data_IF_548973645770
#
_entry.id   IF_548973645770
#
_cell.length_a   1.000
_cell.length_b   1.000
_cell.length_c   1.000
_cell.angle_alpha   90.00
_cell.angle_beta   90.00
_cell.angle_gamma   90.00
#
_symmetry.space_group_name_H-M   'P 1'
#
loop_
_entity.id
_entity.type
_entity.pdbx_description
1 polymer ?
#
# COMPACT_ATOMS: atom_id res chain seq x y z
N UNK A 1 13.30 -17.77 10.52
CA UNK A 1 12.09 -17.76 10.72
C UNK A 1 11.72 -16.80 9.29
N UNK A 2 11.24 -17.08 8.32
CA UNK A 2 10.98 -16.58 6.50
C UNK A 2 9.38 -15.38 6.91
N UNK A 3 9.98 -14.37 7.18
CA UNK A 3 8.68 -13.46 6.70
C UNK A 3 7.87 -13.61 5.31
N UNK A 4 6.63 -14.14 5.34
CA UNK A 4 6.27 -13.94 4.05
C UNK A 4 5.50 -12.77 3.88
N UNK A 5 5.25 -12.30 3.18
CA UNK A 5 4.18 -10.60 2.59
C UNK A 5 3.79 -10.92 1.48
N UNK A 6 2.30 -10.63 1.22
CA UNK A 6 1.44 -10.75 0.52
C UNK A 6 0.35 -9.26 -0.08
N UNK A 7 0.82 -8.85 -1.33
CA UNK A 7 -0.60 -8.10 -1.35
C UNK A 7 -2.29 -8.59 -1.46
N UNK A 8 -2.73 -7.45 -1.16
CA UNK A 8 -4.15 -7.75 -0.89
C UNK A 8 -5.21 -6.49 -0.72
N UNK A 9 -6.75 -7.11 -0.94
CA UNK A 9 -7.03 -6.31 -1.39
C UNK A 9 -7.59 -5.50 -2.64
N UNK A 10 -6.91 -6.60 -3.70
CA UNK A 10 -7.26 -6.24 -4.98
C UNK A 10 -8.24 -6.86 -5.65
N UNK A 11 -9.28 -7.45 -5.04
CA UNK A 11 -10.83 -7.98 -6.03
C UNK A 11 -10.76 -9.56 -6.01
N UNK A 12 -9.37 -10.28 -5.48
CA UNK A 12 -9.17 -11.58 -5.90
C UNK A 12 -10.02 -12.28 -4.81
N UNK A 13 -10.65 -11.74 -3.63
CA UNK A 13 -11.33 -12.36 -2.76
C UNK A 13 -11.13 -13.48 -2.23
N UNK A 14 -9.47 -13.53 -2.24
CA UNK A 14 -9.24 -14.91 -1.44
C UNK A 14 -8.24 -14.17 0.18
N UNK A 15 -8.49 -13.59 0.32
CA UNK A 15 -8.22 -13.17 1.76
C UNK A 15 -8.40 -13.75 2.97
N UNK A 16 -9.45 -13.90 3.37
CA UNK A 16 -9.38 -15.24 4.54
C UNK A 16 -8.82 -16.38 4.18
N UNK A 17 -8.60 -17.41 3.22
CA UNK A 17 -7.71 -18.11 2.69
C UNK A 17 -5.90 -17.93 2.90
N UNK A 18 -5.73 -16.46 2.57
CA UNK A 18 -4.05 -15.98 2.67
C UNK A 18 -3.72 -15.85 3.78
N UNK A 19 -4.88 -14.53 4.86
CA UNK A 19 -4.06 -14.17 5.55
C UNK A 19 -3.68 -15.40 6.68
N UNK A 20 -4.37 -16.50 7.00
CA UNK A 20 -3.52 -17.21 8.19
C UNK A 20 -2.23 -17.76 7.39
N UNK A 21 -1.12 -17.66 6.44
CA UNK A 21 -0.49 -18.06 5.86
C UNK A 21 0.80 -17.03 5.77
N UNK A 22 0.15 -16.10 5.91
CA UNK A 22 1.22 -14.84 6.03
C UNK A 22 1.54 -14.21 7.28
N UNK A 23 2.56 -13.43 7.10
CA UNK A 23 3.04 -12.04 8.69
C UNK A 23 2.55 -11.25 8.57
N UNK A 24 2.62 -10.61 7.13
CA UNK A 24 2.61 -9.52 6.90
C UNK A 24 1.40 -8.86 5.37
N UNK A 25 1.11 -7.98 5.57
CA UNK A 25 0.52 -7.75 4.04
C UNK A 25 0.44 -6.30 3.28
N UNK A 26 0.32 -6.49 2.19
CA UNK A 26 -0.03 -4.74 1.88
C UNK A 26 -1.16 -4.60 1.35
N UNK A 27 -1.98 -3.67 1.58
CA UNK A 27 -3.39 -3.61 1.70
C UNK A 27 -3.40 -2.38 0.21
N UNK A 28 -4.18 -2.79 -0.42
CA UNK A 28 -4.66 -1.77 -2.00
C UNK A 28 -4.93 -0.90 -1.43
N UNK A 29 -4.78 0.69 -1.41
CA UNK A 29 -5.39 1.23 -0.85
C UNK A 29 -6.07 2.85 -1.85
N UNK A 30 -6.71 2.38 -3.03
CA UNK A 30 -7.27 3.16 -3.81
C UNK A 30 -7.01 3.72 -5.08
N UNK A 31 -5.56 3.48 -5.32
CA UNK A 31 -4.78 3.70 -6.48
C UNK A 31 -5.15 3.09 -7.57
N UNK A 32 -4.87 1.49 -7.63
CA UNK A 32 -4.94 0.47 -8.18
C UNK A 32 -6.18 0.22 -8.47
N UNK A 33 -6.07 -0.63 -7.27
CA UNK A 33 -7.36 -1.25 -6.70
C UNK A 33 -7.63 -0.73 -4.99
N UNK A 34 -8.52 -0.84 -4.97
CA UNK A 34 -8.89 -1.51 -3.31
C UNK A 34 -9.66 0.25 -3.23
N UNK A 35 -10.97 -0.33 -1.93
CA UNK A 35 -12.01 1.24 -1.43
C UNK A 35 -12.54 0.61 -0.27
N UNK A 36 -13.15 1.75 0.49
CA UNK A 36 -13.52 1.58 1.64
C UNK A 36 -13.53 0.38 3.14
N UNK A 37 -14.51 -0.60 1.68
CA UNK A 37 -14.98 -1.66 2.23
C UNK A 37 -14.13 -2.93 1.97
N UNK A 38 -13.19 -3.10 1.11
CA UNK A 38 -11.91 -3.56 0.98
C UNK A 38 -11.14 -3.82 1.71
N UNK A 39 -10.57 -2.33 1.89
CA UNK A 39 -9.67 -1.76 3.32
C UNK A 39 -10.05 -2.36 4.35
N UNK A 40 -11.49 -1.91 4.96
CA UNK A 40 -11.75 -2.36 6.51
C UNK A 40 -11.73 -4.02 6.27
N UNK A 41 -12.50 -4.58 5.36
CA UNK A 41 -12.01 -6.44 5.64
C UNK A 41 -10.88 -6.85 6.02
N UNK A 42 -9.85 -6.05 4.58
CA UNK A 42 -8.40 -6.43 4.95
C UNK A 42 -7.82 -6.26 6.20
N UNK A 43 -7.81 -5.16 7.12
CA UNK A 43 -7.43 -4.80 8.23
C UNK A 43 -7.73 -5.66 9.47
N UNK A 44 -9.38 -5.88 9.25
CA UNK A 44 -10.46 -6.67 9.93
C UNK A 44 -9.44 -7.82 10.16
N UNK A 45 -8.79 -8.42 9.40
CA UNK A 45 -8.49 -9.98 8.96
C UNK A 45 -7.28 -10.01 9.53
N UNK A 46 -6.47 -8.80 8.93
CA UNK A 46 -4.89 -8.93 9.60
C UNK A 46 -4.86 -8.87 11.02
N UNK A 47 -5.70 -7.64 11.79
CA UNK A 47 -5.91 -8.06 13.29
C UNK A 47 -5.98 -9.23 13.82
N UNK A 48 -7.14 -10.13 13.27
CA UNK A 48 -7.79 -10.99 14.15
C UNK A 48 -6.35 -12.47 13.78
N UNK A 49 -5.53 -12.52 12.35
CA UNK A 49 -4.32 -13.21 12.08
C UNK A 49 -2.94 -12.53 12.85
N UNK A 50 -2.82 -11.39 13.84
CA UNK A 50 -1.94 -10.77 14.28
C UNK A 50 -0.58 -10.60 12.83
N UNK A 51 -1.50 -10.26 11.59
CA UNK A 51 -0.23 -10.06 10.59
C UNK A 51 0.21 -8.42 11.05
N UNK A 52 1.32 -8.04 10.45
CA UNK A 52 1.43 -6.66 10.16
C UNK A 52 1.05 -6.00 8.83
N UNK A 53 0.24 -4.55 9.40
CA UNK A 53 -0.18 -4.19 7.71
C UNK A 53 0.78 -2.84 7.38
N UNK A 54 0.51 -3.54 6.56
CA UNK A 54 1.09 -2.40 5.00
C UNK A 54 0.34 -1.76 4.52
N UNK A 55 0.21 -0.10 4.23
CA UNK A 55 0.17 0.27 2.68
C UNK A 55 0.50 0.03 1.22
N UNK A 56 -0.22 -0.01 0.69
CA UNK A 56 0.02 -0.65 -1.18
C UNK A 56 -0.43 0.44 -2.23
N UNK A 57 0.63 1.76 -1.99
CA UNK A 57 0.07 2.94 -2.83
C UNK A 57 0.56 2.47 -3.90
N UNK A 58 -0.15 2.94 -5.52
CA UNK A 58 0.61 3.16 -6.62
C UNK A 58 0.09 4.29 -7.25
N UNK A 59 0.37 4.20 -8.83
CA UNK A 59 0.14 5.45 -9.34
C UNK A 59 -1.23 4.67 -9.43
N UNK A 60 -2.45 6.35 -9.95
CA UNK A 60 -3.40 6.34 -9.78
C UNK A 60 -4.10 5.49 -11.05
N UNK A 61 -4.11 5.01 -11.13
CA UNK A 61 -4.47 3.87 -12.48
C UNK A 61 -5.35 2.64 -12.33
N UNK A 62 -6.45 2.83 -12.17
CA UNK A 62 -7.37 1.73 -11.81
C UNK A 62 -7.71 0.89 -13.16
N UNK A 63 -7.79 1.53 -14.37
CA UNK A 63 -7.96 1.13 -15.99
C UNK A 63 -6.97 0.00 -16.06
N UNK A 64 -5.64 0.24 -15.74
CA UNK A 64 -4.18 -0.69 -15.88
C UNK A 64 -4.10 -1.53 -14.92
N UNK A 65 -4.39 -1.38 -13.53
CA UNK A 65 -4.01 -1.94 -12.59
C UNK A 65 -2.37 -1.51 -11.66
N UNK A 66 -2.08 -0.12 -12.07
CA UNK A 66 -1.45 0.81 -11.66
C UNK A 66 0.18 -0.24 -12.08
N UNK A 67 -0.14 -1.28 -13.18
CA UNK A 67 1.06 -1.64 -13.93
C UNK A 67 1.11 -1.10 -14.89
N UNK A 68 1.02 0.14 -15.63
CA UNK A 68 1.49 1.05 -16.90
C UNK A 68 1.95 2.17 -16.27
N UNK A 69 3.54 2.47 -16.53
CA UNK A 69 3.80 4.08 -16.09
C UNK A 69 2.73 4.97 -16.56
N UNK A 70 2.70 5.60 -15.58
CA UNK A 70 1.42 6.88 -15.82
C UNK A 70 2.05 8.49 -15.90
N UNK A 71 2.23 9.11 -17.18
CA UNK A 71 2.90 10.70 -16.83
C UNK A 71 1.56 11.17 -15.98
N UNK A 72 1.97 11.80 -15.04
CA UNK A 72 1.14 12.75 -13.83
C UNK A 72 2.69 13.68 -13.40
N UNK A 73 1.57 14.66 -12.83
CA UNK A 73 2.62 15.73 -12.50
C UNK A 73 2.97 15.12 -10.86
N UNK A 74 4.24 15.46 -10.51
CA UNK A 74 4.69 16.15 -9.15
C UNK A 74 3.89 15.73 -8.12
N UNK A 75 3.10 17.08 -8.28
CA UNK A 75 1.95 17.63 -7.68
C UNK A 75 1.04 16.98 -7.18
N UNK A 76 0.56 16.13 -8.21
CA UNK A 76 -0.64 15.43 -8.31
C UNK A 76 -0.37 13.87 -8.04
N UNK A 77 0.56 13.06 -7.98
CA UNK A 77 1.30 12.17 -7.90
C UNK A 77 1.22 11.88 -5.86
N UNK A 78 2.47 13.49 -5.61
CA UNK A 78 2.48 13.55 -4.28
C UNK A 78 0.81 13.12 -3.89
N UNK A 79 0.13 14.20 -3.63
CA UNK A 79 -1.34 14.65 -3.74
C UNK A 79 -1.92 12.74 -3.59
N UNK A 80 -1.99 12.36 -4.49
CA UNK A 80 -3.02 10.83 -4.68
C UNK A 80 -1.93 10.29 -3.76
N UNK A 81 -0.56 9.78 -3.80
CA UNK A 81 -0.05 8.90 -2.41
C UNK A 81 -0.38 9.53 -1.24
N UNK A 82 -0.68 10.07 -0.96
CA UNK A 82 -0.68 10.93 0.49
C UNK A 82 -2.29 10.23 0.77
N UNK A 83 -3.34 10.69 -0.21
CA UNK A 83 -4.72 10.39 -0.18
C UNK A 83 -4.76 8.78 0.40
N UNK A 84 -3.79 7.86 -0.36
CA UNK A 84 -4.32 6.75 -0.98
C UNK A 84 -3.84 6.31 0.85
N UNK A 85 -2.78 6.42 0.98
CA UNK A 85 -2.08 5.76 2.84
C UNK A 85 -2.91 6.44 3.94
N UNK A 86 -3.07 7.74 3.85
CA UNK A 86 -4.05 8.24 4.82
C UNK A 86 -5.55 7.96 4.91
N UNK A 87 -5.88 7.36 3.83
CA UNK A 87 -7.16 6.52 3.71
C UNK A 87 -7.21 5.42 4.96
N UNK A 88 -5.90 4.46 4.38
CA UNK A 88 -5.49 3.39 5.08
C UNK A 88 -5.88 3.56 6.54
N UNK A 89 -4.83 4.54 6.97
CA UNK A 89 -4.14 4.63 7.98
C UNK A 89 -5.35 5.31 9.00
N UNK A 90 -6.19 6.04 8.35
CA UNK A 90 -7.07 6.12 9.16
C UNK A 90 -8.26 5.02 9.40
N UNK A 91 -8.66 4.26 8.81
CA UNK A 91 -8.83 2.53 9.15
C UNK A 91 -8.03 1.65 9.94
N UNK A 92 -7.12 1.74 9.76
CA UNK A 92 -6.15 1.29 10.63
C UNK A 92 -6.29 1.68 12.05
N UNK A 93 -6.28 2.76 12.58
CA UNK A 93 -6.18 3.35 13.86
C UNK A 93 -7.48 3.44 14.59
N UNK A 94 -8.43 3.38 13.48
CA UNK A 94 -10.06 3.25 13.94
C UNK A 94 -10.20 1.74 14.69
N UNK A 95 -9.50 0.75 14.17
CA UNK A 95 -9.38 -0.55 14.47
C UNK A 95 -8.38 -1.01 15.72
N UNK A 96 -7.89 0.27 16.12
CA UNK A 96 -6.70 0.08 17.19
C UNK A 96 -5.84 -0.66 16.90
N UNK A 97 -5.24 -0.43 15.46
CA UNK A 97 -3.44 -1.04 15.24
C UNK A 97 -3.02 0.10 14.43
N UNK A 98 -1.68 -0.08 14.26
CA UNK A 98 -0.95 0.47 13.76
C UNK A 98 -0.32 0.72 12.00
N UNK A 99 -0.32 1.37 11.14
CA UNK A 99 0.70 0.92 10.16
C UNK A 99 2.34 0.64 10.15
N UNK A 100 2.44 -0.21 9.85
CA UNK A 100 4.28 -1.10 9.86
C UNK A 100 4.69 -0.60 9.14
N UNK A 101 4.35 -0.86 7.51
CA UNK A 101 4.89 -0.42 6.37
C UNK A 101 4.32 -0.05 5.23
N UNK A 102 5.14 1.08 4.07
CA UNK A 102 4.28 1.23 3.18
C UNK A 102 5.58 0.18 1.78
N UNK A 103 4.25 0.15 0.74
CA UNK A 103 5.56 -0.97 -0.10
C UNK A 103 4.41 -0.33 -1.39
N UNK A 104 5.00 0.48 -2.45
CA UNK A 104 5.05 0.82 -3.47
C UNK A 104 4.11 -0.35 -4.28
N UNK A 105 3.27 -0.20 -5.31
CA UNK A 105 2.75 -1.42 -6.16
C UNK A 105 3.06 -0.96 -7.64
N UNK A 106 2.93 -1.90 -7.96
CA UNK A 106 3.13 -2.28 -9.73
C UNK A 106 4.56 -1.25 -10.57
N UNK A 107 3.74 -0.76 -11.38
CA UNK A 107 4.80 0.05 -12.19
C UNK A 107 5.31 1.49 -11.34
N UNK A 108 4.93 1.45 -10.57
CA UNK A 108 5.50 3.10 -9.29
C UNK A 108 6.49 2.37 -8.74
N UNK A 109 6.56 1.03 -7.93
CA UNK A 109 7.25 -0.28 -7.64
C UNK A 109 9.18 0.35 -8.57
N UNK A 110 8.72 -0.57 -9.94
CA UNK A 110 9.48 -0.73 -10.43
C UNK A 110 10.59 0.25 -11.34
N UNK A 111 9.52 1.51 -11.69
CA UNK A 111 10.13 2.90 -12.21
C UNK A 111 10.71 3.11 -11.41
N UNK A 112 11.02 3.35 -9.77
CA UNK A 112 11.58 4.12 -8.98
C UNK A 112 13.14 3.33 -8.93
N UNK A 113 13.25 1.90 -9.47
CA UNK A 113 14.54 1.40 -9.45
C UNK A 113 15.41 2.45 -10.53
N UNK A 114 14.58 2.85 -11.57
CA UNK A 114 15.19 3.56 -12.72
C UNK A 114 15.32 4.84 -12.73
N UNK A 115 14.37 5.45 -11.88
CA UNK A 115 13.81 6.95 -12.18
C UNK A 115 14.47 7.44 -10.61
N UNK A 116 15.40 8.12 -10.58
CA UNK A 116 15.75 8.81 -9.04
C UNK A 116 14.73 9.89 -8.55
N UNK A 117 14.23 10.87 -9.66
CA UNK A 117 13.47 11.96 -9.08
C UNK A 117 11.92 11.25 -8.90
N UNK A 118 11.46 10.10 -9.85
CA UNK A 118 10.35 9.46 -9.30
C UNK A 118 10.31 9.23 -7.68
N UNK A 119 12.14 8.30 -7.38
CA UNK A 119 11.85 7.94 -6.06
C UNK A 119 12.10 9.01 -4.97
N UNK A 120 12.73 10.30 -5.62
CA UNK A 120 12.42 11.31 -4.58
C UNK A 120 11.06 12.04 -4.31
N UNK A 121 10.13 12.24 -5.24
CA UNK A 121 8.97 12.54 -5.51
C UNK A 121 8.25 11.66 -4.07
N UNK A 122 8.81 10.44 -4.42
CA UNK A 122 7.44 8.83 -3.50
C UNK A 122 8.01 9.13 -2.14
N UNK A 123 9.66 9.23 -1.76
CA UNK A 123 9.78 9.95 -0.71
C UNK A 123 9.67 10.85 0.36
N UNK A 124 9.39 11.50 -0.32
CA UNK A 124 9.01 13.29 0.13
C UNK A 124 7.19 12.95 0.66
N UNK A 125 6.88 12.46 -0.46
CA UNK A 125 5.25 12.30 -0.04
C UNK A 125 4.91 11.12 0.95
N UNK A 126 6.02 10.21 1.60
CA UNK A 126 5.77 9.57 2.40
C UNK A 126 6.69 9.58 3.82
N UNK A 127 7.31 11.16 3.74
CA UNK A 127 7.95 11.33 4.62
C UNK A 127 7.76 11.71 5.96
N UNK A 128 6.23 12.03 6.29
CA UNK A 128 5.87 11.58 7.44
C UNK A 128 5.59 10.21 8.29
N UNK A 129 6.12 8.96 7.68
CA UNK A 129 6.18 8.16 7.97
C UNK A 129 7.93 7.71 8.51
N UNK A 130 8.40 8.64 8.14
CA UNK A 130 9.98 7.90 8.09
C UNK A 130 10.52 7.08 9.74
N UNK A 131 10.02 7.57 10.72
CA UNK A 131 10.19 7.40 11.72
C UNK A 131 9.38 6.38 12.26
N UNK A 132 8.04 5.87 11.42
CA UNK A 132 7.00 5.12 11.84
C UNK A 132 6.95 4.26 11.22
N UNK A 133 7.14 4.09 10.11
CA UNK A 133 7.20 2.67 9.41
C UNK A 133 8.29 2.64 8.57
N UNK A 134 8.17 0.72 8.51
CA UNK A 134 9.55 0.16 7.77
C UNK A 134 9.14 0.60 6.32
N UNK A 135 10.01 0.79 5.36
CA UNK A 135 9.89 0.96 3.47
C UNK A 135 10.15 -0.51 2.74
N UNK A 136 9.36 -0.71 2.02
CA UNK A 136 9.67 -2.05 1.38
C UNK A 136 10.04 -1.59 -0.14
N UNK A 137 11.30 -1.70 -0.63
CA UNK A 137 11.85 -0.62 -1.86
C UNK A 137 12.01 -1.95 -2.79
N UNK A 138 12.18 -1.79 -4.48
CA UNK A 138 12.95 -2.65 -5.12
C UNK A 138 14.07 -3.31 -5.21
#
# INVERSE_FOLDING_TARGET
MININCDLGEGTNNENIIMPLINSCNIACGGHAGDFKSMTKCVELSINHNNKIGAHPSFPDKKNFGRKTLKISKDDLSKSLIKQISSLEKIIIQLGSKLHHIKAHGALYNDMYHDRILSEIYLDSISKYKDQCYLYIP
#
